data_IF_245609252497
#
_entry.id   IF_245609252497
#
_cell.length_a   1.000
_cell.length_b   1.000
_cell.length_c   1.000
_cell.angle_alpha   90.00
_cell.angle_beta   90.00
_cell.angle_gamma   90.00
#
_symmetry.space_group_name_H-M   'P 1'
#
loop_
_entity.id
_entity.type
_entity.pdbx_description
1 polymer ?
#
# COMPACT_ATOMS: atom_id res chain seq x y z
N UNK A 1 11.06 19.36 -14.42
CA UNK A 1 10.76 18.61 -13.22
C UNK A 1 9.54 19.25 -12.39
N UNK A 2 8.80 18.90 -11.73
CA UNK A 2 7.75 19.35 -11.34
C UNK A 2 8.43 19.71 -9.67
N UNK A 3 8.48 21.19 -8.98
CA UNK A 3 9.12 22.03 -7.87
C UNK A 3 8.52 20.70 -6.88
N UNK A 4 8.66 20.47 -5.80
CA UNK A 4 7.84 20.03 -4.95
C UNK A 4 7.04 21.14 -3.86
N UNK A 5 8.01 22.18 -3.93
CA UNK A 5 7.70 23.09 -3.31
C UNK A 5 6.60 23.65 -3.13
N UNK A 6 6.01 23.87 -4.75
CA UNK A 6 5.46 24.62 -4.80
C UNK A 6 4.34 23.39 -5.90
N UNK A 7 3.89 22.29 -5.40
CA UNK A 7 3.15 21.54 -5.27
C UNK A 7 1.90 21.40 -4.32
N UNK A 8 0.66 21.65 -4.68
CA UNK A 8 -0.44 21.90 -3.90
C UNK A 8 -1.00 20.46 -3.71
N UNK A 9 -1.15 19.50 -3.01
CA UNK A 9 -1.09 17.85 -2.77
C UNK A 9 -2.53 17.55 -3.36
N UNK A 10 -3.77 18.73 -2.73
CA UNK A 10 -4.97 18.93 -3.49
C UNK A 10 -5.20 18.89 -4.60
N UNK A 11 -4.51 19.63 -5.18
CA UNK A 11 -4.91 20.04 -7.18
C UNK A 11 -4.66 18.75 -7.32
N UNK A 12 -3.53 17.95 -7.66
CA UNK A 12 -3.00 17.11 -8.03
C UNK A 12 -4.08 15.76 -7.63
N UNK A 13 -4.68 14.95 -9.14
CA UNK A 13 -5.23 13.91 -9.26
C UNK A 13 -4.35 13.24 -8.46
N UNK A 14 -5.51 12.58 -7.53
CA UNK A 14 -5.32 11.30 -6.32
C UNK A 14 -5.52 9.87 -6.88
N UNK A 15 -4.35 8.75 -7.01
CA UNK A 15 -5.00 7.43 -7.10
C UNK A 15 -4.65 6.30 -5.68
N UNK A 16 -6.38 5.89 -5.77
CA UNK A 16 -6.43 5.09 -4.42
C UNK A 16 -5.12 4.04 -4.60
N UNK A 17 -4.14 4.14 -3.38
CA UNK A 17 -3.77 3.03 -3.46
C UNK A 17 -4.00 2.03 -2.42
N UNK A 18 -4.47 0.83 -2.77
CA UNK A 18 -5.82 -0.31 -2.27
C UNK A 18 -4.27 -1.43 -2.12
N UNK A 19 -2.95 -1.52 -2.66
CA UNK A 19 -2.12 -2.34 -2.36
C UNK A 19 -0.61 -1.70 -2.70
N UNK A 20 0.25 -3.06 -2.36
CA UNK A 20 1.48 -2.67 -2.38
C UNK A 20 2.64 -4.28 -2.39
N UNK A 21 3.05 -4.24 -4.02
CA UNK A 21 4.27 -5.69 -3.82
C UNK A 21 5.31 -5.03 -3.55
N UNK A 22 6.60 -5.56 -3.24
CA UNK A 22 7.57 -5.27 -3.47
C UNK A 22 8.94 -6.61 -3.14
N UNK A 23 10.23 -6.50 -4.12
CA UNK A 23 11.26 -7.15 -4.21
C UNK A 23 12.45 -6.37 -3.91
N UNK A 24 13.55 -6.97 -3.72
CA UNK A 24 14.43 -5.93 -3.55
C UNK A 24 16.15 -7.26 -4.07
N UNK A 25 17.01 -6.33 -4.68
CA UNK A 25 18.15 -7.25 -4.87
C UNK A 25 19.66 -6.35 -3.85
N UNK A 26 20.67 -6.45 -4.14
CA UNK A 26 21.92 -5.99 -3.26
C UNK A 26 21.94 -4.58 -3.17
N UNK A 27 22.05 -4.18 -4.57
CA UNK A 27 21.48 -2.61 -4.99
C UNK A 27 20.77 -1.81 -5.79
N UNK A 28 19.03 -2.78 -5.38
CA UNK A 28 17.90 -2.34 -6.03
C UNK A 28 16.86 -2.86 -4.92
N UNK A 29 15.88 -1.93 -4.81
CA UNK A 29 14.31 -2.39 -4.63
C UNK A 29 13.76 -1.77 -5.56
N UNK A 30 12.64 -2.84 -5.69
CA UNK A 30 11.67 -2.96 -7.15
C UNK A 30 10.68 -2.82 -5.97
N UNK A 31 9.36 -1.59 -6.44
CA UNK A 31 8.12 -1.70 -5.99
C UNK A 31 7.15 -1.18 -6.95
N UNK A 32 5.32 -1.88 -6.63
CA UNK A 32 4.78 -1.62 -7.46
C UNK A 32 3.38 -1.13 -6.26
N UNK A 33 3.02 0.09 -6.53
CA UNK A 33 1.37 0.76 -5.64
C UNK A 33 0.64 -0.29 -6.79
N UNK A 34 -0.57 -0.68 -6.40
CA UNK A 34 -1.94 -0.48 -6.92
C UNK A 34 -2.73 0.06 -6.72
N UNK A 35 -3.93 0.74 -7.58
CA UNK A 35 -4.91 1.27 -7.87
C UNK A 35 -6.16 0.66 -8.76
N UNK A 36 -6.90 0.04 -8.14
CA UNK A 36 -8.21 -0.78 -8.73
C UNK A 36 -6.91 -1.91 -10.09
N UNK A 37 -7.49 -1.85 -11.14
CA UNK A 37 -6.88 -2.67 -12.36
C UNK A 37 -5.43 -1.74 -13.04
N UNK A 38 -4.89 -0.74 -11.94
CA UNK A 38 -3.47 -0.10 -12.34
C UNK A 38 -2.88 -0.49 -11.67
N UNK A 39 -0.99 -0.81 -11.95
CA UNK A 39 -0.12 -1.44 -11.33
C UNK A 39 0.87 -0.36 -11.93
N UNK A 40 0.96 0.14 -10.48
CA UNK A 40 2.82 1.74 -10.92
C UNK A 40 3.83 1.01 -10.78
N UNK A 41 4.90 0.32 -11.59
CA UNK A 41 5.99 -0.11 -10.54
C UNK A 41 7.24 1.11 -10.65
N UNK A 42 7.75 1.02 -9.41
CA UNK A 42 9.31 1.85 -9.56
C UNK A 42 10.49 1.00 -9.07
N UNK A 43 11.28 1.77 -8.93
CA UNK A 43 12.52 0.63 -8.72
C UNK A 43 13.17 2.25 -7.90
N UNK A 44 14.30 1.51 -6.49
CA UNK A 44 15.44 2.75 -6.24
C UNK A 44 16.55 2.56 -5.74
N UNK A 45 17.35 3.15 -5.56
CA UNK A 45 18.36 2.74 -4.84
C UNK A 45 18.61 2.24 -3.00
N UNK A 46 18.81 1.25 -2.74
CA UNK A 46 18.76 0.70 -0.69
C UNK A 46 18.85 2.57 0.08
N UNK A 47 19.73 2.95 -1.09
CA UNK A 47 19.61 4.38 0.75
C UNK A 47 18.30 5.38 0.30
N UNK A 48 18.24 5.46 -0.99
CA UNK A 48 16.56 6.33 -1.15
C UNK A 48 15.30 5.47 -0.87
N UNK A 49 15.68 3.79 -0.93
CA UNK A 49 13.99 3.49 -0.10
C UNK A 49 14.35 4.11 1.17
N UNK A 50 15.95 3.78 2.07
CA UNK A 50 15.80 3.67 3.34
C UNK A 50 15.15 4.99 3.88
N UNK A 51 15.06 6.39 2.62
CA UNK A 51 14.61 7.34 2.80
C UNK A 51 13.54 7.97 3.17
N UNK A 52 12.60 6.82 2.15
CA UNK A 52 11.78 6.95 1.52
C UNK A 52 9.93 6.25 2.99
N UNK A 53 11.31 4.55 2.93
CA UNK A 53 10.75 4.47 4.66
C UNK A 53 10.68 4.87 5.94
N UNK A 54 11.62 5.50 6.02
CA UNK A 54 12.14 6.30 7.22
C UNK A 54 10.41 7.31 7.29
N UNK A 55 10.49 8.43 5.93
CA UNK A 55 9.60 9.22 6.08
C UNK A 55 8.12 9.01 6.22
N UNK A 56 7.96 7.56 5.72
CA UNK A 56 6.51 6.85 5.46
C UNK A 56 6.18 6.58 7.09
N UNK A 57 6.59 5.81 7.78
CA UNK A 57 6.95 5.68 9.11
C UNK A 57 6.39 6.82 9.98
N UNK A 58 7.32 8.21 9.99
CA UNK A 58 7.10 9.58 10.38
C UNK A 58 6.01 9.53 10.42
N UNK A 59 5.40 9.72 9.12
CA UNK A 59 3.61 10.67 8.66
C UNK A 59 2.55 9.43 9.28
N UNK A 60 3.24 7.64 9.62
CA UNK A 60 2.11 7.17 10.52
C UNK A 60 2.15 7.70 11.74
N UNK A 61 3.37 7.46 11.88
CA UNK A 61 3.43 7.74 13.91
C UNK A 61 2.95 9.27 14.22
N UNK A 62 2.72 10.02 13.52
CA UNK A 62 1.97 11.54 13.24
C UNK A 62 0.92 11.84 13.01
N UNK A 63 0.27 10.61 12.13
CA UNK A 63 -1.27 10.58 12.09
C UNK A 63 -1.82 9.90 13.63
N UNK A 64 -1.19 8.93 14.09
CA UNK A 64 -1.81 7.68 14.96
C UNK A 64 -1.35 8.99 16.46
N UNK A 65 -0.16 9.70 16.30
CA UNK A 65 -0.49 11.09 17.62
C UNK A 65 -1.66 11.65 17.58
N UNK A 66 -2.48 11.58 16.74
CA UNK A 66 -3.27 13.12 16.34
C UNK A 66 -5.03 12.43 16.39
N UNK A 67 -4.80 11.05 15.83
CA UNK A 67 -6.50 10.23 15.31
C UNK A 67 -6.45 9.19 16.01
N UNK A 68 -5.11 8.80 16.27
CA UNK A 68 -5.51 7.45 17.08
C UNK A 68 -4.83 6.37 16.46
N UNK A 69 -4.48 5.31 17.46
CA UNK A 69 -3.61 3.72 16.55
C UNK A 69 -4.38 3.21 15.53
N UNK A 70 -4.08 2.75 14.18
CA UNK A 70 -4.57 2.16 12.91
C UNK A 70 -4.78 0.93 13.32
N UNK A 71 -5.66 0.47 13.14
CA UNK A 71 -6.15 -0.78 13.48
C UNK A 71 -6.08 -1.71 12.41
N UNK A 72 -5.42 -2.65 12.59
CA UNK A 72 -4.75 -3.52 11.24
C UNK A 72 -5.51 -4.92 11.42
N UNK A 73 -6.30 -5.07 12.60
CA UNK A 73 -7.04 -6.75 12.87
C UNK A 73 -7.57 -6.58 11.19
N UNK A 74 -7.61 -7.87 10.70
CA UNK A 74 -8.39 -8.11 9.30
C UNK A 74 -9.79 -7.96 9.78
N UNK A 75 -10.54 -7.76 9.01
CA UNK A 75 -11.85 -8.13 9.29
C UNK A 75 -12.06 -9.27 9.66
N UNK A 76 -13.13 -9.78 10.46
CA UNK A 76 -13.50 -11.00 10.76
C UNK A 76 -14.32 -11.99 10.05
N UNK A 77 -15.27 -10.49 9.37
CA UNK A 77 -16.54 -11.05 8.33
C UNK A 77 -15.70 -11.60 7.12
N UNK A 78 -15.75 -13.08 7.26
CA UNK A 78 -15.34 -13.72 5.41
C UNK A 78 -16.57 -12.88 4.98
N UNK A 79 -16.23 -12.44 3.77
CA UNK A 79 -17.68 -12.11 2.81
C UNK A 79 -18.64 -13.15 2.60
N UNK A 80 -19.86 -12.77 2.69
CA UNK A 80 -20.65 -13.94 2.03
C UNK A 80 -20.73 -14.61 1.44
N UNK A 81 -20.18 -13.90 0.10
CA UNK A 81 -19.56 -13.79 -1.32
C UNK A 81 -19.05 -15.07 -1.32
N UNK A 82 -17.70 -15.22 -0.53
CA UNK A 82 -16.85 -15.90 -0.60
C UNK A 82 -17.05 -17.17 0.20
N UNK A 83 -17.85 -17.20 1.65
CA UNK A 83 -18.10 -18.04 2.15
C UNK A 83 -19.26 -19.04 1.06
N UNK A 84 -19.87 -18.52 -0.05
CA UNK A 84 -20.71 -19.38 -0.96
C UNK A 84 -20.03 -20.22 -1.90
N UNK A 85 -18.66 -20.14 -2.02
CA UNK A 85 -17.88 -20.29 -2.88
C UNK A 85 -17.08 -21.56 -2.23
N UNK A 86 -16.59 -21.35 -1.44
CA UNK A 86 -16.31 -22.11 -0.01
C UNK A 86 -16.77 -23.93 0.26
N UNK A 87 -18.31 -23.35 -0.17
CA UNK A 87 -19.41 -24.95 0.74
C UNK A 87 -19.32 -25.34 -1.28
N UNK A 88 -18.55 -24.61 -2.10
CA UNK A 88 -18.96 -25.44 -3.42
C UNK A 88 -17.64 -26.90 -3.61
N UNK A 89 -16.48 -26.65 -2.75
CA UNK A 89 -14.89 -27.33 -3.04
C UNK A 89 -15.22 -28.49 -1.68
N UNK A 90 -16.08 -29.53 -1.52
CA UNK A 90 -16.14 -30.36 -0.57
C UNK A 90 -17.24 -31.32 -0.68
N UNK A 91 -18.37 -31.70 -1.62
CA UNK A 91 -19.14 -32.48 -1.60
C UNK A 91 -18.97 -33.10 -3.05
N UNK A 92 -17.91 -34.15 -2.97
CA UNK A 92 -17.94 -35.31 -3.82
C UNK A 92 -16.92 -36.40 -3.46
N UNK A 93 -16.20 -37.03 -2.10
CA UNK A 93 -16.48 -38.61 -2.41
C UNK A 93 -16.25 -38.72 -0.85
#
# INVERSE_FOLDING_TARGET
MIDPKKVDMNQLPKKFIDGAIGAYGKEIFSFALTSGNNLDPFATTPQVMKSIASWINRQVENYEKQFGVIDMTPPSVVSPLQVSDLKKTGEDK
#
